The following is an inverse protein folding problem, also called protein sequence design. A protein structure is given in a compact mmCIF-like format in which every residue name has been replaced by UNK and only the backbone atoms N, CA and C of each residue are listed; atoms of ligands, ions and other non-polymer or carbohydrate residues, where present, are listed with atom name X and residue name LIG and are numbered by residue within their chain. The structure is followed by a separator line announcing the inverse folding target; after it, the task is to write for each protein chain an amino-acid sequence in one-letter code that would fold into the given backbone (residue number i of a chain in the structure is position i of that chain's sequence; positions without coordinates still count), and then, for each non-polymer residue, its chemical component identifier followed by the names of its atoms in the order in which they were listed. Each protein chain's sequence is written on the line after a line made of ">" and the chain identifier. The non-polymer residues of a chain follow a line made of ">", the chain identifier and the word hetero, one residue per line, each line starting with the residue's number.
data_IF_227690684933
#
_entry.id   IF_227690684933
#
_cell.length_a   1.000
_cell.length_b   1.000
_cell.length_c   1.000
_cell.angle_alpha   90.00
_cell.angle_beta   90.00
_cell.angle_gamma   90.00
#
_symmetry.space_group_name_H-M   'P 1'
#
loop_
_entity.id
_entity.type
_entity.pdbx_description
1 polymer ?
#
# COMPACT_ATOMS: atom_id res chain seq x y z
N UNK A 1 7.77 5.05 6.47
CA UNK A 1 7.05 6.51 6.91
C UNK A 1 6.88 7.57 5.42
N UNK A 2 7.83 6.99 4.46
CA UNK A 2 7.90 8.09 3.48
C UNK A 2 5.94 9.00 2.76
N UNK A 3 5.16 7.99 3.18
CA UNK A 3 3.36 8.31 2.93
C UNK A 3 3.46 9.51 3.34
N UNK A 4 3.93 9.61 4.68
CA UNK A 4 3.44 11.21 5.58
C UNK A 4 4.02 12.57 4.16
N UNK A 5 4.73 12.55 3.02
CA UNK A 5 4.93 13.27 2.43
C UNK A 5 3.64 13.76 1.55
N UNK A 6 3.04 12.98 0.82
CA UNK A 6 2.00 12.77 0.16
C UNK A 6 1.28 13.41 1.18
N UNK A 7 0.77 12.98 2.16
CA UNK A 7 -0.25 13.36 2.92
C UNK A 7 -0.43 14.60 3.64
N UNK A 8 0.64 15.17 3.09
CA UNK A 8 0.66 17.35 3.14
C UNK A 8 1.03 17.51 2.06
N UNK A 9 1.54 17.06 1.00
CA UNK A 9 1.91 17.87 -0.42
C UNK A 9 0.48 18.79 -0.78
N UNK A 10 1.13 19.81 -1.69
CA UNK A 10 0.30 20.71 -2.27
C UNK A 10 -0.31 19.70 -3.20
N UNK A 11 -1.78 19.76 -3.72
CA UNK A 11 -2.37 19.10 -4.94
C UNK A 11 -1.87 19.26 -6.16
N UNK A 12 -1.58 20.44 -6.15
CA UNK A 12 -0.58 20.57 -7.76
C UNK A 12 0.33 20.01 -8.29
N UNK A 13 1.19 19.14 -6.91
CA UNK A 13 2.55 18.25 -7.23
C UNK A 13 1.40 16.86 -7.78
N UNK A 14 0.32 16.79 -6.76
CA UNK A 14 -0.44 15.42 -7.29
C UNK A 14 -0.96 15.56 -8.70
N UNK A 15 -1.08 16.47 -8.71
CA UNK A 15 -1.76 16.67 -10.13
C UNK A 15 -0.93 16.72 -11.65
N UNK A 16 -0.06 17.25 -10.73
CA UNK A 16 1.34 17.39 -11.68
C UNK A 16 1.91 15.72 -12.22
N UNK A 17 1.93 14.88 -11.03
CA UNK A 17 2.35 13.43 -11.30
C UNK A 17 1.19 12.73 -12.02
N UNK A 18 -0.15 13.13 -11.77
CA UNK A 18 -1.12 12.57 -12.25
C UNK A 18 -1.18 12.68 -13.90
N UNK A 19 -0.90 14.23 -14.23
CA UNK A 19 -0.57 14.21 -15.94
C UNK A 19 0.71 13.62 -16.29
N UNK A 20 1.75 13.79 -15.64
CA UNK A 20 3.07 12.76 -15.89
C UNK A 20 2.84 11.36 -16.15
N UNK A 21 1.99 10.44 -14.99
CA UNK A 21 1.77 9.04 -15.22
C UNK A 21 0.10 8.81 -17.12
N UNK A 22 0.47 9.86 -17.87
CA UNK A 22 -1.05 9.99 -18.56
C UNK A 22 -2.08 9.65 -17.88
N UNK A 23 -2.83 9.68 -16.63
CA UNK A 23 -4.09 9.80 -16.02
C UNK A 23 -5.05 10.90 -16.28
N UNK A 24 -4.53 11.96 -16.94
CA UNK A 24 -5.51 13.29 -17.18
C UNK A 24 -5.31 14.13 -16.01
N UNK A 25 -5.99 15.20 -16.21
CA UNK A 25 -6.05 16.03 -14.81
C UNK A 25 -6.11 15.80 -13.72
N UNK A 26 -6.23 15.64 -12.40
CA UNK A 26 -6.14 15.51 -11.29
C UNK A 26 -7.92 15.63 -10.95
N UNK A 27 -8.84 15.59 -10.59
CA UNK A 27 -10.35 16.01 -10.21
C UNK A 27 -10.38 16.58 -9.63
N UNK A 28 -11.07 17.67 -9.50
CA UNK A 28 -11.31 18.85 -8.54
C UNK A 28 -12.32 18.77 -7.47
N UNK A 29 -12.23 18.67 -6.47
CA UNK A 29 -13.06 18.56 -5.11
C UNK A 29 -12.89 17.99 -3.66
N UNK A 30 -13.61 17.91 -2.68
CA UNK A 30 -13.22 17.75 -1.26
C UNK A 30 -12.66 16.51 -1.41
N UNK A 31 -13.48 15.23 -1.73
CA UNK A 31 -13.46 14.54 -1.40
C UNK A 31 -12.15 13.49 -2.05
N UNK A 32 -11.40 14.14 -3.00
CA UNK A 32 -10.39 13.60 -4.07
C UNK A 32 -9.26 14.11 -3.04
N UNK A 33 -9.63 15.17 -2.67
CA UNK A 33 -8.14 15.85 -1.84
C UNK A 33 -8.38 15.06 -0.07
N UNK A 34 -9.56 14.96 0.27
CA UNK A 34 -9.55 14.09 1.48
C UNK A 34 -9.13 12.87 1.36
N UNK A 35 -10.07 12.09 0.21
CA UNK A 35 -9.03 10.61 0.27
C UNK A 35 -7.31 10.00 -0.47
N UNK A 36 -6.60 11.16 -0.94
CA UNK A 36 -5.34 11.26 -1.16
C UNK A 36 -4.61 11.57 -0.36
N UNK A 37 -4.94 12.00 0.67
CA UNK A 37 -4.17 12.56 1.72
C UNK A 37 -4.32 11.56 3.02
N UNK A 38 -5.61 11.15 3.60
CA UNK A 38 -6.15 10.57 4.37
C UNK A 38 -5.68 9.09 4.04
N UNK A 39 -5.44 8.46 3.26
CA UNK A 39 -5.10 7.56 2.31
C UNK A 39 -3.87 7.05 2.75
N UNK A 40 -2.73 8.17 2.27
CA UNK A 40 -1.31 8.78 2.44
C UNK A 40 -1.24 8.47 4.17
N UNK A 41 -1.86 8.65 4.87
CA UNK A 41 -1.78 9.31 6.35
C UNK A 41 -1.81 7.48 7.15
N UNK A 42 -2.61 6.65 6.49
CA UNK A 42 -3.59 5.60 6.81
C UNK A 42 -2.01 4.72 6.81
N UNK A 43 -1.24 4.63 5.27
CA UNK A 43 -0.16 3.99 4.73
C UNK A 43 0.99 4.53 5.69
N UNK A 44 0.90 5.36 6.19
CA UNK A 44 1.93 6.04 7.15
C UNK A 44 1.78 5.63 8.77
N UNK A 45 0.59 5.54 8.78
CA UNK A 45 0.10 4.77 9.99
C UNK A 45 0.50 3.41 10.10
N UNK A 46 0.25 2.57 9.03
CA UNK A 46 0.50 1.10 8.81
C UNK A 46 2.31 0.74 8.70
N UNK A 47 2.35 1.57 8.27
CA UNK A 47 4.07 1.47 7.75
C UNK A 47 4.40 1.52 9.58
N UNK A 48 4.37 2.27 10.49
CA UNK A 48 4.51 2.70 11.84
C UNK A 48 3.90 1.34 12.68
N UNK A 49 3.00 0.28 12.33
CA UNK A 49 2.97 -0.64 12.86
C UNK A 49 3.79 -1.71 12.30
N UNK A 50 4.24 -1.86 11.14
CA UNK A 50 4.56 -2.88 10.61
C UNK A 50 6.24 -2.54 11.28
N UNK A 51 6.85 -1.32 11.28
CA UNK A 51 7.87 -0.76 11.57
C UNK A 51 8.11 -1.20 13.05
N UNK A 52 7.20 -1.10 13.99
CA UNK A 52 7.48 -1.64 15.13
C UNK A 52 7.32 -3.35 15.18
N UNK A 53 6.04 -3.81 15.02
CA UNK A 53 6.50 -5.57 14.82
C UNK A 53 7.86 -6.02 14.57
N UNK A 54 8.42 -5.35 13.68
CA UNK A 54 9.60 -5.56 13.10
C UNK A 54 10.88 -5.34 14.03
N UNK A 55 10.96 -4.91 15.62
CA UNK A 55 11.49 -4.68 16.16
C UNK A 55 11.87 -6.11 17.41
N UNK A 56 10.77 -6.75 16.88
CA UNK A 56 10.59 -8.14 17.77
C UNK A 56 9.32 -9.16 16.95
N UNK A 57 10.08 -9.54 16.02
CA UNK A 57 9.30 -10.73 14.67
C UNK A 57 9.14 -11.84 15.98
N UNK A 58 9.62 -12.26 16.89
CA UNK A 58 9.66 -13.38 17.64
C UNK A 58 8.25 -13.51 18.71
N UNK A 59 8.45 -12.07 19.63
CA UNK A 59 7.10 -11.85 20.05
C UNK A 59 6.44 -11.69 19.27
N UNK A 60 5.95 -10.84 18.71
CA UNK A 60 4.82 -10.36 17.88
C UNK A 60 4.48 -11.87 16.23
N UNK A 61 5.09 -12.72 16.51
CA UNK A 61 4.48 -14.25 15.28
C UNK A 61 3.53 -14.05 14.82
N UNK A 62 2.42 -14.01 16.03
CA UNK A 62 0.96 -13.98 15.23
C UNK A 62 0.53 -13.15 14.60
N UNK A 63 0.96 -11.81 15.14
CA UNK A 63 0.73 -10.87 14.28
C UNK A 63 1.17 -10.30 12.79
N UNK A 64 2.80 -11.31 13.03
CA UNK A 64 3.69 -11.27 11.57
C UNK A 64 2.70 -12.18 10.17
N UNK A 65 2.41 -13.61 11.04
CA UNK A 65 1.70 -13.87 9.88
C UNK A 65 0.51 -13.30 9.65
N UNK A 66 -0.67 -12.68 10.52
CA UNK A 66 -1.73 -11.86 10.21
C UNK A 66 -1.09 -11.10 9.48
N UNK A 67 -0.56 -9.99 9.21
CA UNK A 67 -0.20 -8.97 8.12
C UNK A 67 0.28 -9.78 7.06
N UNK A 68 1.22 -10.85 7.04
CA UNK A 68 1.34 -11.36 5.60
C UNK A 68 -0.09 -12.14 5.03
N UNK A 69 -0.51 -12.74 5.57
CA UNK A 69 -2.17 -13.13 5.05
C UNK A 69 -2.58 -11.76 4.76
N UNK A 70 -3.14 -10.70 5.09
CA UNK A 70 -3.82 -9.62 5.02
C UNK A 70 -3.02 -9.26 3.71
N UNK A 71 -1.72 -8.97 3.45
CA UNK A 71 -0.97 -8.27 2.39
C UNK A 71 -1.06 -9.55 1.46
N UNK A 72 -1.45 -10.49 1.45
CA UNK A 72 -1.90 -11.47 0.25
C UNK A 72 -3.23 -11.36 -0.15
N UNK A 73 -3.97 -10.93 0.58
CA UNK A 73 -5.17 -10.72 0.22
C UNK A 73 -5.87 -9.30 -0.46
N UNK A 74 -4.69 -8.22 0.38
CA UNK A 74 -5.18 -7.28 0.12
C UNK A 74 -4.18 -6.89 -1.33
N UNK A 75 -3.27 -7.11 -1.38
CA UNK A 75 -2.78 -7.46 -3.06
C UNK A 75 -3.42 -8.12 -4.15
N UNK A 76 -4.18 -9.28 -3.54
CA UNK A 76 -4.87 -9.22 -4.83
C UNK A 76 -5.91 -9.00 -4.75
N UNK A 77 -7.05 -8.43 -3.78
CA UNK A 77 -7.71 -7.46 -4.38
C UNK A 77 -7.38 -5.93 -5.38
N UNK A 78 -6.27 -5.63 -4.66
CA UNK A 78 -5.87 -3.91 -5.63
C UNK A 78 -5.60 -4.92 -7.04
N UNK A 79 -5.12 -5.72 -7.57
CA UNK A 79 -4.45 -6.50 -8.84
C UNK A 79 -5.62 -6.46 -9.58
N UNK A 80 -7.10 -7.06 -8.97
CA UNK A 80 -8.82 -6.74 -9.37
C UNK A 80 -9.11 -5.89 -9.57
N UNK A 81 -8.91 -4.99 -8.56
CA UNK A 81 -9.96 -3.64 -8.67
C UNK A 81 -9.26 -2.36 -9.89
N UNK A 82 -7.60 -2.49 -9.67
CA UNK A 82 -7.59 -2.04 -10.88
C UNK A 82 -7.05 -2.81 -11.92
N UNK A 83 -7.67 -3.57 -12.90
CA UNK A 83 -8.10 -4.75 -13.83
C UNK A 83 -9.53 -4.15 -14.04
N UNK A 84 -10.33 -4.18 -13.42
CA UNK A 84 -11.67 -3.89 -13.52
C UNK A 84 -11.77 -2.12 -13.60
N UNK A 85 -11.13 -1.11 -13.13
CA UNK A 85 -11.38 0.47 -13.41
C UNK A 85 -9.96 1.01 -14.25
N UNK A 86 -9.18 -0.29 -15.27
CA UNK A 86 -8.28 0.21 -16.10
C UNK A 86 -7.38 1.09 -16.20
N UNK A 87 -6.95 1.15 -14.78
CA UNK A 87 -5.79 1.44 -14.21
C UNK A 87 -4.39 1.38 -15.30
N UNK A 88 -3.06 2.13 -15.76
CA UNK A 88 -2.39 1.80 -16.78
C UNK A 88 -2.05 0.37 -16.32
N UNK A 89 -1.30 -0.79 -17.59
CA UNK A 89 -0.58 -2.28 -17.25
C UNK A 89 0.56 -1.95 -16.45
N UNK A 90 1.51 -1.30 -16.25
CA UNK A 90 2.64 -1.09 -15.61
C UNK A 90 1.94 -0.82 -14.39
N UNK A 91 1.42 -0.41 -14.04
CA UNK A 91 0.64 0.03 -12.72
C UNK A 91 0.27 -1.32 -11.78
N UNK A 92 -0.95 -1.71 -12.88
CA UNK A 92 -1.98 -3.08 -12.79
C UNK A 92 -0.81 -4.24 -12.22
N UNK A 93 0.36 -4.16 -12.83
CA UNK A 93 1.25 -5.72 -13.06
C UNK A 93 2.67 -5.48 -11.67
N UNK A 94 2.37 -4.27 -11.44
CA UNK A 94 2.88 -3.67 -10.36
C UNK A 94 2.95 -3.67 -8.75
N UNK A 95 1.68 -2.95 -8.93
CA UNK A 95 0.83 -2.73 -7.31
C UNK A 95 0.46 -4.15 -6.48
N UNK A 96 -0.37 -4.47 -6.85
CA UNK A 96 -1.31 -5.94 -6.35
C UNK A 96 -0.48 -7.11 -6.12
N UNK A 97 0.49 -6.96 -7.32
CA UNK A 97 1.67 -8.42 -7.11
C UNK A 97 2.23 -7.61 -6.36
N UNK A 98 3.48 -7.23 -6.26
CA UNK A 98 4.73 -7.03 -5.53
C UNK A 98 3.74 -6.86 -4.23
N UNK A 99 2.92 -6.26 -3.58
CA UNK A 99 2.43 -6.45 -1.86
C UNK A 99 1.90 -7.90 -1.95
N UNK A 100 1.51 -8.68 -2.89
CA UNK A 100 1.20 -10.32 -2.63
C UNK A 100 2.09 -11.03 -2.37
N UNK A 101 3.86 -10.92 -3.00
CA UNK A 101 4.47 -11.31 -2.94
C UNK A 101 5.09 -11.19 -1.93
N UNK A 102 5.21 -9.63 -1.49
CA UNK A 102 6.02 -9.18 0.40
C UNK A 102 5.42 -10.35 0.68
N UNK A 103 3.92 -10.36 0.99
CA UNK A 103 2.99 -11.25 2.02
C UNK A 103 3.39 -12.79 1.98
N UNK A 104 3.81 -12.97 0.80
CA UNK A 104 4.03 -14.52 0.89
C UNK A 104 5.39 -14.65 1.44
N UNK A 105 6.25 -14.25 0.82
CA UNK A 105 7.72 -13.79 1.06
C UNK A 105 7.62 -13.95 3.13
N UNK A 106 6.80 -12.77 3.45
CA UNK A 106 7.09 -12.80 4.80
C UNK A 106 5.92 -14.19 5.60
N UNK A 107 5.07 -15.04 4.99
CA UNK A 107 4.88 -15.93 5.57
C UNK A 107 5.65 -16.89 5.61
N UNK A 108 6.38 -17.21 4.23
CA UNK A 108 7.36 -18.24 4.09
C UNK A 108 8.70 -18.13 5.09
N UNK A 109 9.15 -16.94 5.64
CA UNK A 109 9.65 -16.53 6.73
C UNK A 109 9.35 -17.44 7.81
N UNK A 110 8.29 -16.61 8.64
CA UNK A 110 7.30 -17.40 9.70
C UNK A 110 7.22 -18.05 9.76
N UNK A 111 7.07 -19.10 9.25
CA UNK A 111 6.66 -20.64 9.20
C UNK A 111 8.53 -21.17 9.58
N UNK A 112 9.59 -20.24 9.24
CA UNK A 112 10.78 -21.33 9.73
C UNK A 112 11.16 -20.77 10.95
N UNK A 113 10.22 -20.11 11.80
CA UNK A 113 10.56 -19.60 13.12
C UNK A 113 9.66 -20.64 14.29
N UNK A 114 10.03 -21.57 14.85
CA UNK A 114 9.17 -21.89 16.56
C UNK A 114 7.96 -21.46 16.64
N UNK A 115 7.03 -21.87 17.45
CA UNK A 115 6.07 -20.91 17.91
C UNK A 115 6.43 -20.60 18.73
#
# INVERSE_FOLDING_TARGET
>A
MSALVPAVMPLAWMDAIHRWLGLGELPEGPIVSYLTRSLSAMYAMHGAIVYFVSLDVRRYLPVVKCLGCLAVAFGGGMLVLDAAIGMPTAWTVCEGPIVMAIGVIVLALARRLPA
#
